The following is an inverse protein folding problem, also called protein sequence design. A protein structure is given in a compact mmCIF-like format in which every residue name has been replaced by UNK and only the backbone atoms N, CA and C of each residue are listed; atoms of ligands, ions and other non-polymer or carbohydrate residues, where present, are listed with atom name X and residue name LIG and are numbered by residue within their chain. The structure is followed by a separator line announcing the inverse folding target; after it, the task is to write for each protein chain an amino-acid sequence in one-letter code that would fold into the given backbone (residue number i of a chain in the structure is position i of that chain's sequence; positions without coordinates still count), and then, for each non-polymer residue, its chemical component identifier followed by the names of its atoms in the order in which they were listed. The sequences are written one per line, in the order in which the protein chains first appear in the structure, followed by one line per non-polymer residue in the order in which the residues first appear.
data_IF_613543489652
#
_entry.id   IF_613543489652
#
_cell.length_a   1.000
_cell.length_b   1.000
_cell.length_c   1.000
_cell.angle_alpha   90.00
_cell.angle_beta   90.00
_cell.angle_gamma   90.00
#
_symmetry.space_group_name_H-M   'P 1'
#
loop_
_entity.id
_entity.type
_entity.pdbx_description
1 polymer ?
#
# COMPACT_ATOMS: atom_id res chain seq x y z
N UNK A 1 -7.77 13.63 -0.51
CA UNK A 1 -7.98 13.73 -1.64
C UNK A 1 -9.32 12.26 -1.30
N UNK A 2 -10.43 12.17 -2.12
CA UNK A 2 -11.25 10.99 -2.53
C UNK A 2 -10.56 9.85 -2.52
N UNK A 3 -10.64 8.62 -2.36
CA UNK A 3 -10.31 7.54 -3.02
C UNK A 3 -8.38 7.30 -3.00
N UNK A 4 -7.88 8.32 -1.93
CA UNK A 4 -6.35 8.05 -1.77
C UNK A 4 -5.83 7.31 -0.87
N UNK A 5 -6.55 7.14 0.32
CA UNK A 5 -5.94 6.51 1.54
C UNK A 5 -6.38 4.90 1.76
N UNK A 6 -7.36 4.69 1.91
CA UNK A 6 -8.07 3.43 1.83
C UNK A 6 -8.03 3.00 0.49
N UNK A 7 -8.45 3.32 -0.56
CA UNK A 7 -7.99 2.57 -2.22
C UNK A 7 -6.56 2.08 -2.08
N UNK A 8 -5.77 3.38 -1.84
CA UNK A 8 -4.38 3.21 -1.95
C UNK A 8 -3.51 1.88 -1.05
N UNK A 9 -4.13 2.09 0.11
CA UNK A 9 -4.39 0.69 1.20
C UNK A 9 -4.28 -0.42 0.44
N UNK A 10 -5.48 -0.62 0.29
CA UNK A 10 -6.15 -2.35 -0.87
C UNK A 10 -5.06 -2.33 -1.45
N UNK A 11 -5.05 -1.10 -2.74
CA UNK A 11 -4.06 -1.57 -3.87
C UNK A 11 -2.67 -2.15 -3.92
N UNK A 12 -1.97 -1.36 -2.32
CA UNK A 12 -0.98 -1.97 -1.76
C UNK A 12 -0.83 -3.81 -1.58
N UNK A 13 -1.97 -3.78 -0.49
CA UNK A 13 -1.96 -5.15 -0.23
C UNK A 13 -1.94 -5.73 -1.25
N UNK A 14 -2.91 -5.88 -2.51
CA UNK A 14 -3.00 -6.48 -3.56
C UNK A 14 -1.85 -6.59 -4.48
N UNK A 15 -1.35 -5.52 -4.79
CA UNK A 15 -0.14 -5.61 -5.28
C UNK A 15 1.02 -6.32 -5.22
N UNK A 16 1.20 -5.97 -3.67
CA UNK A 16 2.21 -6.61 -2.75
C UNK A 16 2.14 -8.54 -2.40
N UNK A 17 1.09 -9.18 -2.38
CA UNK A 17 0.32 -10.59 -2.91
C UNK A 17 0.93 -10.62 -4.28
N UNK A 18 0.19 -9.85 -5.11
CA UNK A 18 0.55 -10.36 -7.24
C UNK A 18 1.85 -10.32 -7.89
N UNK A 19 2.88 -9.56 -6.20
CA UNK A 19 4.14 -9.00 -7.34
C UNK A 19 5.44 -9.92 -6.17
N UNK A 20 4.82 -10.29 -5.06
CA UNK A 20 5.41 -10.87 -3.83
C UNK A 20 6.83 -9.50 -3.17
N UNK A 21 6.31 -8.50 -3.64
CA UNK A 21 6.65 -7.48 -2.85
C UNK A 21 6.78 -7.38 -1.38
N UNK A 22 7.76 -6.30 -1.02
CA UNK A 22 7.46 -6.26 0.70
C UNK A 22 6.48 -4.86 0.85
N UNK A 23 5.91 -4.74 1.83
CA UNK A 23 5.43 -4.14 2.19
C UNK A 23 5.63 -2.12 1.88
N UNK A 24 6.98 -2.19 2.16
CA UNK A 24 7.26 -0.75 1.60
C UNK A 24 7.55 -0.83 -0.12
N UNK A 25 8.04 -1.43 -0.61
CA UNK A 25 8.22 -1.40 -1.89
C UNK A 25 6.66 -1.52 -2.64
N UNK A 26 5.36 -1.77 -1.91
CA UNK A 26 4.34 -1.92 -2.45
C UNK A 26 3.87 -0.56 -1.98
N UNK A 27 4.20 0.37 -0.83
CA UNK A 27 3.44 1.48 -0.65
C UNK A 27 4.59 2.53 -1.90
N UNK A 28 5.32 2.29 -1.90
CA UNK A 28 6.58 3.17 -2.37
C UNK A 28 5.99 3.28 -4.46
N UNK A 29 5.51 1.99 -4.68
CA UNK A 29 4.82 1.65 -5.96
C UNK A 29 3.42 2.19 -6.42
N UNK A 30 2.48 2.35 -5.24
CA UNK A 30 1.60 2.89 -5.54
C UNK A 30 1.65 4.57 -5.31
N UNK A 31 2.79 4.50 -4.64
CA UNK A 31 3.01 6.67 -4.47
C UNK A 31 3.11 6.67 -5.76
N UNK A 32 4.36 6.17 -6.38
CA UNK A 32 4.58 6.86 -7.76
C UNK A 32 3.59 6.57 -8.95
N UNK A 33 2.98 5.31 -9.00
CA UNK A 33 1.76 5.45 -9.94
C UNK A 33 0.66 6.32 -9.70
N UNK A 34 0.07 6.62 -8.19
CA UNK A 34 -0.29 7.65 -7.83
C UNK A 34 -0.25 8.49 -6.83
N UNK A 35 0.36 9.88 -6.71
CA UNK A 35 0.97 10.42 -5.84
C UNK A 35 -0.20 10.84 -4.90
N UNK A 36 0.14 10.87 -3.55
CA UNK A 36 -0.35 10.90 -2.43
C UNK A 36 -1.51 9.97 -1.82
N UNK A 37 -1.29 9.12 -2.28
CA UNK A 37 -1.82 7.48 -2.37
C UNK A 37 -1.17 7.24 -0.84
N UNK A 38 -1.80 6.54 0.13
CA UNK A 38 -2.22 5.98 1.50
C UNK A 38 -1.48 7.15 2.45
N UNK A 39 -2.64 7.45 3.14
CA UNK A 39 -2.70 9.04 3.28
C UNK A 39 -2.17 9.10 4.89
N UNK A 40 -1.63 7.86 5.47
CA UNK A 40 -1.70 7.79 7.20
C UNK A 40 -0.85 6.50 7.44
N UNK A 41 0.16 6.89 8.68
CA UNK A 41 0.87 6.10 8.65
C UNK A 41 0.36 4.90 9.52
N UNK A 42 -0.79 4.91 9.81
CA UNK A 42 -1.51 3.47 10.24
C UNK A 42 -1.97 2.66 9.22
N UNK A 43 -2.25 3.56 8.04
CA UNK A 43 -2.92 2.57 6.36
C UNK A 43 -1.37 1.99 5.85
N UNK A 44 -0.17 2.69 6.15
CA UNK A 44 1.21 2.73 6.09
C UNK A 44 1.35 0.98 6.88
N UNK A 45 1.32 0.73 7.80
CA UNK A 45 1.54 -0.02 9.06
C UNK A 45 0.56 -1.04 8.74
N UNK A 46 -0.57 -0.63 8.30
CA UNK A 46 -1.72 -1.78 7.89
C UNK A 46 -1.05 -2.49 6.50
N UNK A 47 -0.85 -2.54 5.77
CA UNK A 47 -0.29 -2.67 4.42
C UNK A 47 1.41 -3.60 4.71
N UNK A 48 1.91 -3.20 5.66
CA UNK A 48 3.31 -3.76 5.90
C UNK A 48 3.32 -5.30 7.25
N UNK A 49 1.74 -5.24 7.65
CA UNK A 49 1.13 -5.92 8.47
C UNK A 49 1.18 -6.78 8.07
N UNK A 50 -0.10 -6.55 6.18
CA UNK A 50 -0.15 -7.42 5.30
C UNK A 50 0.56 -8.16 4.55
N UNK A 51 1.61 -7.64 4.45
CA UNK A 51 2.48 -8.38 3.75
C UNK A 51 3.52 -9.46 4.99
N UNK A 52 3.68 -9.42 5.98
CA UNK A 52 4.07 -9.98 7.27
C UNK A 52 3.50 -11.55 7.13
N UNK A 53 2.31 -11.15 6.55
CA UNK A 53 1.45 -12.76 6.99
C UNK A 53 0.87 -13.17 5.75
N UNK A 54 1.66 -12.97 4.50
CA UNK A 54 1.60 -13.22 2.98
C UNK A 54 2.53 -15.07 3.57
#
# INVERSE_FOLDING_TARGET
MLGHGRTGTLLACYLAKARSLSGGDAIREIRRLRPGSIETREQEQAVIRFCQRL
#
